data_IF_519646054832
#
_entry.id   IF_519646054832
#
_cell.length_a   1.000
_cell.length_b   1.000
_cell.length_c   1.000
_cell.angle_alpha   90.00
_cell.angle_beta   90.00
_cell.angle_gamma   90.00
#
_symmetry.space_group_name_H-M   'P 1'
#
loop_
_entity.id
_entity.type
_entity.pdbx_description
1 polymer ?
#
# COMPACT_ATOMS: atom_id res chain seq x y z
N UNK A 1 -29.17 -1.00 0.09
CA UNK A 1 -28.55 -0.53 1.18
C UNK A 1 -27.14 -0.68 1.65
N UNK A 2 -26.93 0.65 1.95
CA UNK A 2 -25.03 0.76 2.01
C UNK A 2 -24.60 0.04 2.82
N UNK A 3 -24.26 -0.62 1.57
CA UNK A 3 -22.98 -2.10 1.89
C UNK A 3 -21.18 -1.15 2.28
N UNK A 4 -21.38 -0.13 3.37
CA UNK A 4 -20.16 -0.04 4.04
C UNK A 4 -19.88 -0.87 4.82
N UNK A 5 -18.83 -1.38 4.24
CA UNK A 5 -17.64 -2.66 4.41
C UNK A 5 -17.50 -2.25 5.88
N UNK A 6 -18.05 -2.81 6.85
CA UNK A 6 -17.29 -2.53 8.10
C UNK A 6 -16.17 -3.02 8.63
N UNK A 7 -15.04 -2.06 8.46
CA UNK A 7 -14.26 -1.97 9.08
C UNK A 7 -13.62 -1.66 10.97
N UNK A 8 -13.01 -2.93 11.15
CA UNK A 8 -12.71 -3.01 12.81
C UNK A 8 -11.46 -3.01 13.10
N UNK A 9 -10.77 -1.98 13.65
CA UNK A 9 -9.75 -1.68 14.27
C UNK A 9 -9.23 -3.27 15.04
N UNK A 10 -8.03 -3.65 14.56
CA UNK A 10 -7.50 -4.69 15.35
C UNK A 10 -6.39 -4.43 16.44
N UNK A 11 -6.30 -5.43 17.51
CA UNK A 11 -5.68 -5.05 18.76
C UNK A 11 -3.96 -5.12 18.46
N UNK A 12 -3.46 -4.80 19.49
CA UNK A 12 -1.74 -4.37 19.44
C UNK A 12 -1.35 -5.87 19.07
N UNK A 13 -1.71 -7.13 19.91
CA UNK A 13 -1.15 -8.36 19.82
C UNK A 13 -1.46 -8.93 17.85
N UNK A 14 -2.72 -9.01 17.76
CA UNK A 14 -3.25 -9.24 16.29
C UNK A 14 -1.85 -7.99 15.26
N UNK A 15 -2.20 -6.63 15.45
CA UNK A 15 -1.22 -6.13 14.58
C UNK A 15 0.10 -6.52 14.79
N UNK A 16 0.81 -6.53 15.86
CA UNK A 16 2.10 -7.28 15.49
C UNK A 16 1.90 -8.75 14.78
N UNK A 17 1.30 -9.60 14.77
CA UNK A 17 1.18 -10.60 14.14
C UNK A 17 1.20 -10.46 12.96
N UNK A 18 0.24 -9.74 12.51
CA UNK A 18 0.17 -9.28 11.00
C UNK A 18 1.51 -8.61 9.86
N UNK A 19 1.84 -7.51 11.14
CA UNK A 19 3.24 -7.03 10.51
C UNK A 19 4.20 -8.04 10.51
N UNK A 20 4.11 -9.31 11.83
CA UNK A 20 5.86 -9.81 11.39
C UNK A 20 5.84 -10.70 10.14
N UNK A 21 3.85 -11.19 9.70
CA UNK A 21 4.17 -12.01 8.92
C UNK A 21 4.03 -11.02 7.19
N UNK A 22 3.26 -9.86 7.32
CA UNK A 22 4.14 -9.12 6.15
C UNK A 22 5.26 -8.82 5.88
N UNK A 23 6.47 -8.53 6.86
CA UNK A 23 7.63 -8.35 6.94
C UNK A 23 8.53 -10.05 6.44
N UNK A 24 8.07 -10.93 6.41
CA UNK A 24 8.64 -12.13 6.31
C UNK A 24 8.06 -12.65 4.74
N UNK A 25 7.15 -11.86 3.97
CA UNK A 25 6.66 -12.25 2.51
C UNK A 25 7.65 -11.54 2.21
N UNK A 26 7.74 -12.52 0.26
CA UNK A 26 8.47 -11.71 -0.47
C UNK A 26 7.79 -10.66 -0.99
N UNK A 27 7.04 -10.34 -1.02
CA UNK A 27 6.55 -8.93 -1.71
C UNK A 27 7.04 -7.34 -0.21
N UNK A 28 7.22 -7.75 0.83
CA UNK A 28 8.29 -6.74 1.75
C UNK A 28 9.17 -6.91 1.20
N UNK A 29 10.21 -7.67 0.45
CA UNK A 29 11.59 -7.83 0.09
C UNK A 29 11.44 -7.01 -1.28
N UNK A 30 10.93 -7.79 -2.02
CA UNK A 30 10.65 -6.31 -3.49
C UNK A 30 10.23 -5.15 -3.07
N UNK A 31 9.00 -4.32 -2.45
CA UNK A 31 8.76 -3.40 -2.11
C UNK A 31 10.05 -2.21 -1.78
N UNK A 32 11.08 -3.12 -0.54
CA UNK A 32 11.77 -3.02 0.60
C UNK A 32 13.10 -2.40 -1.05
N UNK A 33 13.54 -3.42 -1.77
CA UNK A 33 14.48 -3.39 -2.83
C UNK A 33 14.00 -2.10 -3.97
N UNK A 34 12.91 -1.73 -4.18
CA UNK A 34 13.08 -1.20 -5.29
C UNK A 34 12.24 0.39 -4.60
N UNK A 35 12.03 0.66 -3.20
CA UNK A 35 11.80 1.47 -2.60
C UNK A 35 13.13 2.22 -2.34
N UNK A 36 14.78 1.51 -2.17
CA UNK A 36 15.67 1.51 -2.08
C UNK A 36 16.49 1.75 -2.98
N UNK A 37 16.19 0.79 -4.10
CA UNK A 37 17.46 1.30 -5.31
C UNK A 37 16.91 2.42 -5.77
N UNK A 38 15.29 3.24 -6.52
CA UNK A 38 14.68 4.08 -7.28
C UNK A 38 15.14 5.39 -6.19
N UNK A 39 14.44 5.55 -4.68
CA UNK A 39 14.19 6.67 -4.25
C UNK A 39 15.03 6.81 -3.33
N UNK A 40 15.78 5.71 -2.46
CA UNK A 40 16.69 5.84 -1.08
C UNK A 40 15.71 6.19 -0.25
N UNK A 41 14.77 4.86 -0.10
CA UNK A 41 13.84 5.35 0.51
C UNK A 41 13.47 3.44 0.81
N UNK A 42 12.88 3.36 2.73
CA UNK A 42 12.55 2.36 3.23
C UNK A 42 11.13 1.89 3.49
N UNK A 43 11.03 0.90 3.53
CA UNK A 43 9.39 0.47 3.96
C UNK A 43 9.35 0.96 5.60
N UNK A 44 8.68 1.65 5.50
CA UNK A 44 8.18 2.02 7.43
C UNK A 44 8.22 0.79 8.01
N UNK A 45 8.66 1.02 9.15
CA UNK A 45 8.44 0.07 10.49
C UNK A 45 7.47 0.39 11.49
N UNK A 46 7.74 1.96 11.64
CA UNK A 46 6.55 3.02 12.43
C UNK A 46 4.94 2.98 12.20
N UNK A 47 4.55 3.26 13.12
CA UNK A 47 3.06 3.68 13.10
C UNK A 47 2.27 2.26 12.61
N UNK A 48 2.57 0.82 12.83
CA UNK A 48 1.91 -0.07 12.40
C UNK A 48 0.22 -0.26 12.61
N UNK A 49 -0.68 0.14 11.59
CA UNK A 49 -2.45 -0.50 12.19
C UNK A 49 -2.96 -1.14 11.06
N UNK A 50 -3.24 -2.25 12.08
CA UNK A 50 -4.15 -3.47 11.09
C UNK A 50 -5.70 -3.34 11.39
N UNK A 51 -5.93 -3.78 10.16
CA UNK A 51 -7.90 -3.89 9.90
C UNK A 51 -8.35 -5.24 10.07
N UNK A 52 -9.45 -5.13 10.44
CA UNK A 52 -10.66 -6.87 9.10
C UNK A 52 -11.52 -6.13 8.82
N UNK A 53 -12.18 -6.75 7.67
CA UNK A 53 -13.05 -6.60 6.90
C UNK A 53 -14.32 -7.48 7.52
N UNK A 54 -15.98 -7.36 7.66
CA UNK A 54 -16.55 -8.10 8.10
C UNK A 54 -17.00 -9.07 7.55
N UNK A 55 -16.18 -9.68 6.17
CA UNK A 55 -15.79 -10.69 5.46
C UNK A 55 -14.84 -11.59 5.98
N UNK A 56 -14.04 -10.90 6.62
CA UNK A 56 -12.48 -11.76 7.33
C UNK A 56 -11.50 -11.24 6.55
N UNK A 57 -11.79 -10.38 5.70
CA UNK A 57 -10.23 -9.91 4.56
C UNK A 57 -9.48 -9.20 5.92
N UNK A 58 -8.08 -9.02 6.05
CA UNK A 58 -7.52 -8.24 6.80
C UNK A 58 -6.24 -7.57 6.63
N UNK A 59 -6.15 -6.87 6.89
CA UNK A 59 -4.63 -5.70 6.45
C UNK A 59 -3.58 -5.32 7.61
N UNK A 60 -2.68 -4.91 6.98
CA UNK A 60 -1.77 -4.22 7.82
C UNK A 60 -1.28 -3.27 7.24
N UNK A 61 -0.98 -1.61 7.52
CA UNK A 61 -0.29 -0.67 6.96
C UNK A 61 0.66 -0.22 8.29
N UNK A 62 2.10 0.39 7.20
CA UNK A 62 2.71 0.74 8.13
C UNK A 62 2.89 2.00 7.33
N UNK A 63 2.96 3.58 8.13
CA UNK A 63 3.51 4.55 7.73
C UNK A 63 4.24 5.39 8.47
N UNK A 64 5.53 5.96 7.40
CA UNK A 64 6.22 7.11 7.64
C UNK A 64 5.78 8.48 8.08
N UNK A 65 5.87 8.90 9.23
CA UNK A 65 5.85 10.68 9.63
C UNK A 65 6.66 11.12 8.45
N UNK A 66 6.23 11.61 7.48
CA UNK A 66 6.43 12.98 6.55
C UNK A 66 7.77 13.63 7.52
N UNK A 67 8.65 13.38 7.13
CA UNK A 67 10.07 13.84 7.67
C UNK A 67 10.23 15.66 7.66
N UNK A 68 11.14 16.27 8.86
CA UNK A 68 10.86 17.73 8.48
C UNK A 68 12.17 17.72 6.96
N UNK A 69 11.55 17.69 6.07
CA UNK A 69 12.52 18.00 4.74
C UNK A 69 12.19 17.50 3.56
N UNK A 70 11.22 17.77 3.22
CA UNK A 70 10.96 17.43 1.55
C UNK A 70 10.55 16.19 1.06
N UNK A 71 11.00 15.29 1.45
CA UNK A 71 10.90 13.68 1.34
C UNK A 71 9.27 13.38 0.83
N UNK A 72 8.83 12.52 -0.02
CA UNK A 72 7.49 12.52 0.35
C UNK A 72 7.11 11.34 1.13
N UNK A 73 5.76 11.37 1.70
CA UNK A 73 5.22 10.28 2.96
C UNK A 73 5.21 8.98 2.20
N UNK A 74 6.01 7.99 2.55
CA UNK A 74 5.71 6.60 2.25
C UNK A 74 4.65 5.74 3.37
N UNK A 75 3.29 5.20 2.96
CA UNK A 75 2.32 4.50 3.37
C UNK A 75 2.47 3.20 2.79
N UNK A 76 2.49 1.42 3.23
CA UNK A 76 2.69 0.76 2.71
C UNK A 76 1.72 -0.08 3.39
N UNK A 77 0.74 -0.99 3.10
CA UNK A 77 -0.30 -1.63 3.02
C UNK A 77 0.16 -3.25 2.17
N UNK A 78 -0.41 -4.27 3.26
CA UNK A 78 -0.31 -5.60 3.06
C UNK A 78 -1.65 -6.16 3.26
N UNK A 79 -2.29 -6.37 2.01
CA UNK A 79 -3.63 -7.47 2.51
C UNK A 79 -3.08 -9.00 2.82
N UNK A 80 -4.34 -9.70 3.57
CA UNK A 80 -4.14 -11.17 3.42
C UNK A 80 -5.32 -11.54 3.09
N UNK A 81 -4.70 -12.89 2.82
CA UNK A 81 -6.13 -13.96 2.96
C UNK A 81 -6.55 -14.89 3.74
N UNK A 82 -8.12 -14.44 4.10
CA UNK A 82 -8.69 -14.90 5.19
C UNK A 82 -7.96 -16.25 6.33
N UNK A 83 -7.58 -16.91 5.67
CA UNK A 83 -7.59 -18.33 6.51
C UNK A 83 -6.11 -18.66 6.32
N UNK A 84 -5.26 -18.28 5.37
CA UNK A 84 -3.97 -18.62 5.29
C UNK A 84 -3.17 -17.56 6.13
N UNK A 85 -3.11 -16.43 5.85
CA UNK A 85 -2.32 -14.88 6.35
C UNK A 85 -1.72 -15.02 5.16
N UNK A 86 -1.08 -15.33 4.25
CA UNK A 86 -0.49 -15.07 3.02
C UNK A 86 -1.33 -13.59 2.72
N UNK A 87 -0.09 -12.97 2.19
CA UNK A 87 -0.30 -11.75 1.19
C UNK A 87 -0.60 -12.03 0.08
N UNK A 88 -2.33 -11.42 0.00
CA UNK A 88 -2.88 -11.18 -1.25
C UNK A 88 -2.46 -10.43 -2.36
N UNK A 89 -2.04 -9.23 -1.52
CA UNK A 89 -2.00 -7.26 -2.04
C UNK A 89 -1.10 -6.70 -1.44
N UNK A 90 -0.03 -6.37 -2.07
CA UNK A 90 0.48 -5.16 -1.38
C UNK A 90 1.02 -3.86 -1.92
N UNK A 91 0.95 -3.01 -1.69
CA UNK A 91 0.78 -1.76 -1.92
C UNK A 91 1.87 -0.68 -1.10
N UNK A 92 2.67 -0.03 -1.89
CA UNK A 92 3.29 1.49 -1.37
C UNK A 92 2.55 2.58 -1.89
N UNK A 93 2.47 3.43 -1.03
CA UNK A 93 1.89 5.18 -1.68
C UNK A 93 2.62 5.63 -1.09
N UNK A 94 3.35 7.03 -2.40
CA UNK A 94 4.20 7.93 -2.37
C UNK A 94 3.03 9.35 -2.81
N UNK A 95 3.25 10.23 -1.40
CA UNK A 95 2.35 10.96 -1.64
C UNK A 95 3.90 12.38 -1.18
N UNK A 96 3.69 13.42 -2.11
CA UNK A 96 4.13 14.40 -1.38
C UNK A 96 4.75 15.67 -2.72
N UNK A 97 5.49 16.33 -3.34
CA UNK A 97 5.80 17.33 -4.15
C UNK A 97 7.25 16.79 -5.16
N UNK A 98 8.03 15.73 -4.62
CA UNK A 98 8.76 15.40 -5.09
C UNK A 98 8.21 13.66 -6.58
N UNK A 99 7.38 13.50 -5.80
CA UNK A 99 6.02 12.53 -6.38
C UNK A 99 5.87 12.97 -7.98
N UNK A 100 6.53 12.29 -9.05
CA UNK A 100 5.82 12.77 -10.68
C UNK A 100 4.43 12.61 -10.87
N UNK A 101 3.70 13.28 -10.03
CA UNK A 101 2.20 13.15 -10.06
C UNK A 101 2.02 13.91 -8.48
N UNK A 102 0.43 13.51 -8.39
CA UNK A 102 -0.32 13.74 -6.79
C UNK A 102 0.09 12.35 -5.59
N UNK A 103 0.20 11.27 -6.22
CA UNK A 103 0.61 9.76 -5.58
C UNK A 103 0.93 9.20 -6.53
N UNK A 104 2.35 8.23 -6.08
CA UNK A 104 1.85 7.34 -6.77
C UNK A 104 2.35 6.10 -6.10
N UNK A 105 1.66 5.03 -6.41
CA UNK A 105 1.38 3.19 -6.06
C UNK A 105 2.01 2.43 -6.69
N UNK A 106 2.90 1.89 -5.87
CA UNK A 106 3.43 0.96 -6.25
C UNK A 106 3.09 -0.57 -5.54
N UNK A 107 3.07 -1.68 -6.84
CA UNK A 107 3.05 -2.84 -6.48
C UNK A 107 3.84 -3.70 -6.69
N UNK A 108 3.96 -5.37 -6.14
CA UNK A 108 4.80 -6.17 -6.84
C UNK A 108 3.74 -6.34 -8.04
N UNK A 109 4.35 -6.49 -9.05
CA UNK A 109 3.74 -6.99 -10.63
C UNK A 109 2.74 -7.76 -10.92
N UNK A 110 2.77 -9.08 -10.19
CA UNK A 110 2.13 -10.25 -10.06
C UNK A 110 1.05 -10.13 -9.37
N UNK A 111 0.48 -9.10 -8.75
CA UNK A 111 -0.36 -8.85 -7.67
C UNK A 111 -0.98 -7.60 -7.81
N UNK A 112 -0.36 -6.57 -8.76
CA UNK A 112 -0.69 -5.49 -9.36
C UNK A 112 -2.24 -5.60 -9.90
N UNK A 113 -3.15 -4.72 -8.78
CA UNK A 113 -4.88 -4.69 -9.73
C UNK A 113 -4.59 -3.93 -10.91
N UNK A 114 -5.76 -4.01 -11.35
CA UNK A 114 -5.83 -3.07 -12.47
C UNK A 114 -5.98 -1.48 -12.63
N UNK A 115 -4.83 -0.70 -13.32
CA UNK A 115 -5.19 0.39 -12.62
C UNK A 115 -6.66 1.29 -12.20
N UNK A 116 -7.38 1.11 -12.77
CA UNK A 116 -8.86 1.56 -13.05
C UNK A 116 -9.65 1.58 -11.47
N UNK A 117 -9.02 0.08 -10.96
CA UNK A 117 -9.58 -0.69 -9.68
C UNK A 117 -8.72 -0.04 -8.52
N UNK A 118 -7.41 -0.05 -8.97
CA UNK A 118 -6.61 0.86 -7.74
C UNK A 118 -6.83 1.96 -7.46
N UNK A 119 -7.38 3.22 -8.91
CA UNK A 119 -7.50 4.79 -8.26
C UNK A 119 -8.86 4.54 -7.33
N UNK A 120 -9.73 3.91 -8.27
CA UNK A 120 -10.64 3.83 -7.68
C UNK A 120 -10.72 3.74 -6.15
N UNK A 121 -10.57 2.49 -5.54
CA UNK A 121 -10.64 1.82 -4.44
C UNK A 121 -9.41 1.90 -3.36
N UNK A 122 -8.40 2.80 -3.56
CA UNK A 122 -7.65 3.53 -2.77
C UNK A 122 -7.79 4.99 -2.71
N UNK A 123 -7.76 5.69 -3.69
CA UNK A 123 -7.87 7.48 -3.99
C UNK A 123 -9.22 7.32 -3.75
N UNK A 124 -10.23 7.15 -3.50
CA UNK A 124 -11.91 7.35 -3.87
C UNK A 124 -12.56 7.50 -5.01
N UNK A 125 -13.57 7.37 -5.28
CA UNK A 125 -14.32 7.69 -6.37
C UNK A 125 -14.93 8.96 -6.40
N UNK A 126 -14.60 10.27 -5.62
CA UNK A 126 -14.06 11.34 -5.86
C UNK A 126 -13.52 11.92 -6.97
N UNK A 127 -12.71 11.57 -7.71
CA UNK A 127 -11.38 11.64 -8.72
C UNK A 127 -12.28 11.04 -9.90
N UNK A 128 -13.29 12.33 -10.67
CA UNK A 128 -14.01 11.44 -11.88
C UNK A 128 -12.98 11.73 -12.79
N UNK A 129 -12.10 12.30 -12.84
CA UNK A 129 -11.09 12.41 -13.77
C UNK A 129 -9.21 12.12 -13.19
N UNK A 130 -8.97 10.87 -13.41
CA UNK A 130 -7.33 10.74 -12.73
C UNK A 130 -6.77 10.63 -13.88
N UNK A 131 -5.84 10.84 -15.01
CA UNK A 131 -4.58 10.36 -15.48
C UNK A 131 -3.86 9.45 -14.72
N UNK A 132 -3.57 8.17 -15.20
CA UNK A 132 -2.73 7.71 -14.59
C UNK A 132 -2.01 6.88 -15.88
N UNK A 133 -0.67 7.15 -15.11
CA UNK A 133 0.41 6.74 -16.01
C UNK A 133 1.21 5.42 -15.28
N UNK A 134 1.53 4.29 -16.37
CA UNK A 134 1.40 3.04 -15.90
C UNK A 134 3.19 2.75 -16.06
N UNK A 135 3.97 2.47 -15.24
CA UNK A 135 5.69 2.15 -15.43
C UNK A 135 5.53 0.18 -15.31
N UNK A 136 6.27 0.01 -15.80
CA UNK A 136 6.75 -1.66 -15.32
C UNK A 136 7.97 -1.84 -15.59
N UNK A 137 8.39 -1.84 -13.80
CA UNK A 137 9.94 -2.40 -13.95
C UNK A 137 10.08 -3.04 -13.30
N UNK A 138 10.97 -4.42 -14.00
CA UNK A 138 11.06 -5.41 -12.89
C UNK A 138 9.91 -6.25 -12.39
N UNK A 139 10.00 -6.06 -10.97
CA UNK A 139 9.12 -6.77 -10.22
C UNK A 139 8.51 -6.36 -9.57
N UNK A 140 8.23 -4.58 -9.86
CA UNK A 140 7.20 -3.43 -9.29
C UNK A 140 6.40 -2.87 -10.72
N UNK A 141 5.54 -2.75 -10.65
CA UNK A 141 4.47 -1.95 -11.18
C UNK A 141 4.36 -0.66 -10.26
N UNK A 142 4.67 0.43 -11.40
CA UNK A 142 4.17 2.02 -10.57
C UNK A 142 3.19 2.52 -11.18
N UNK A 143 2.11 3.22 -10.55
CA UNK A 143 0.75 3.75 -11.13
C UNK A 143 0.86 5.70 -10.36
N UNK A 144 1.44 5.91 -11.59
CA UNK A 144 1.54 7.20 -11.33
C UNK A 144 0.30 8.47 -11.37
N UNK A 145 -0.25 8.87 -10.67
CA UNK A 145 -1.63 9.40 -10.56
C UNK A 145 -1.97 10.52 -10.81
N UNK A 146 -2.08 11.69 -11.45
CA UNK A 146 -2.61 12.66 -11.31
C UNK A 146 -4.27 13.34 -11.47
N UNK A 147 -4.25 14.05 -10.45
CA UNK A 147 -5.69 14.64 -10.50
C UNK A 147 -6.01 15.85 -10.04
#
# INVERSE_FOLDING_TARGET
MDDHQRLTELDEAETATLASEARQSEYYDRLESYLADEYDETVPSENSRAFERGDGARAVSFESTAGAGARPAVAVTFHFEGDSNAVAQATAERHGADVDGDVELLFPTEIAPKPEVAVRDILRPEVEEAEVTVDESGEITSYTVET
#
